data_IF_775934105238
#
_entry.id   IF_775934105238
#
_cell.length_a   1.000
_cell.length_b   1.000
_cell.length_c   1.000
_cell.angle_alpha   90.00
_cell.angle_beta   90.00
_cell.angle_gamma   90.00
#
_symmetry.space_group_name_H-M   'P 1'
#
loop_
_entity.id
_entity.type
_entity.pdbx_description
1 polymer ?
#
# COMPACT_ATOMS: atom_id res chain seq x y z
N UNK A 1 -37.89 -10.58 -26.08
CA UNK A 1 -37.38 -9.26 -25.58
C UNK A 1 -36.02 -9.23 -25.98
N UNK A 2 -36.10 -7.72 -26.49
CA UNK A 2 -34.96 -7.38 -27.14
C UNK A 2 -34.25 -6.19 -26.08
N UNK A 3 -32.98 -6.88 -25.96
CA UNK A 3 -31.96 -5.75 -24.83
C UNK A 3 -31.31 -5.05 -25.80
N UNK A 4 -31.15 -3.52 -24.64
CA UNK A 4 -30.56 -2.83 -25.34
C UNK A 4 -28.75 -2.82 -25.72
N UNK A 5 -28.35 -2.51 -26.73
CA UNK A 5 -26.91 -2.93 -27.30
C UNK A 5 -26.05 -2.65 -25.97
N UNK A 6 -24.67 -3.11 -25.64
CA UNK A 6 -23.47 -2.89 -24.81
C UNK A 6 -23.98 -2.98 -23.56
N UNK A 7 -23.19 -2.32 -22.60
CA UNK A 7 -23.33 -2.81 -21.53
C UNK A 7 -24.52 -2.20 -20.41
N UNK A 8 -25.06 -1.03 -21.39
CA UNK A 8 -26.31 -0.90 -20.42
C UNK A 8 -27.60 -2.08 -20.54
N UNK A 9 -27.62 -3.01 -21.43
CA UNK A 9 -28.37 -4.17 -21.99
C UNK A 9 -28.03 -5.25 -20.11
N UNK A 10 -26.79 -5.02 -19.61
CA UNK A 10 -26.94 -5.61 -18.66
C UNK A 10 -27.46 -4.62 -17.05
N UNK A 11 -27.73 -3.55 -16.95
CA UNK A 11 -28.22 -2.58 -16.07
C UNK A 11 -29.81 -3.32 -15.80
N UNK A 12 -30.19 -3.97 -14.91
CA UNK A 12 -31.70 -4.64 -14.44
C UNK A 12 -32.71 -3.96 -14.01
N UNK A 13 -31.74 -2.72 -13.06
CA UNK A 13 -32.54 -2.06 -12.34
C UNK A 13 -32.39 -0.71 -12.37
N UNK A 14 -32.81 0.37 -11.24
CA UNK A 14 -32.85 1.95 -11.50
C UNK A 14 -31.48 2.21 -10.58
N UNK A 15 -30.20 2.73 -10.72
CA UNK A 15 -29.76 3.02 -9.82
C UNK A 15 -29.38 3.69 -8.43
N UNK A 16 -28.79 3.58 -7.43
CA UNK A 16 -28.81 3.64 -6.16
C UNK A 16 -28.23 5.40 -6.19
N UNK A 17 -29.19 6.29 -6.34
CA UNK A 17 -28.80 7.64 -6.65
C UNK A 17 -27.63 7.96 -5.34
N UNK A 18 -28.33 7.59 -4.05
CA UNK A 18 -27.11 7.90 -2.43
C UNK A 18 -25.67 7.41 -3.05
N UNK A 19 -25.49 6.14 -3.50
CA UNK A 19 -24.28 5.80 -3.86
C UNK A 19 -23.59 6.66 -5.17
N UNK A 20 -24.49 7.21 -6.37
CA UNK A 20 -24.30 7.91 -7.35
C UNK A 20 -23.16 8.71 -7.01
N UNK A 21 -23.72 9.80 -6.05
CA UNK A 21 -23.45 10.80 -5.55
C UNK A 21 -21.73 11.34 -4.95
N UNK A 22 -21.72 10.32 -3.80
CA UNK A 22 -20.00 10.14 -3.57
C UNK A 22 -19.32 9.93 -4.63
N UNK A 23 -19.64 8.79 -5.52
CA UNK A 23 -18.28 8.28 -6.97
C UNK A 23 -18.45 9.48 -7.27
N UNK A 24 -19.82 10.58 -7.74
CA UNK A 24 -19.16 11.61 -8.80
C UNK A 24 -18.02 12.47 -7.88
N UNK A 25 -18.55 12.80 -6.58
CA UNK A 25 -17.46 13.91 -5.97
C UNK A 25 -16.00 13.53 -6.26
N UNK A 26 -15.70 11.67 -5.99
CA UNK A 26 -14.40 11.27 -6.03
C UNK A 26 -14.00 11.55 -7.71
N UNK A 27 -15.33 11.25 -8.53
CA UNK A 27 -14.69 11.00 -9.88
C UNK A 27 -13.96 12.36 -10.57
N UNK A 28 -15.33 13.89 -10.00
CA UNK A 28 -13.90 15.09 -10.24
C UNK A 28 -13.20 15.79 -9.73
N UNK A 29 -12.20 14.54 -8.42
CA UNK A 29 -11.19 14.95 -7.98
C UNK A 29 -10.23 14.11 -8.79
N UNK A 30 -10.41 13.05 -9.10
CA UNK A 30 -10.09 12.06 -10.37
C UNK A 30 -9.35 12.95 -11.49
N UNK A 31 -10.51 13.70 -12.48
CA UNK A 31 -10.46 14.38 -13.23
C UNK A 31 -9.37 15.97 -12.83
N UNK A 32 -9.68 16.48 -11.78
CA UNK A 32 -8.99 17.51 -11.89
C UNK A 32 -7.07 17.23 -12.05
N UNK A 33 -7.35 16.16 -11.05
CA UNK A 33 -5.48 15.32 -11.06
C UNK A 33 -5.21 14.61 -12.01
N UNK A 34 -5.56 13.95 -12.82
CA UNK A 34 -5.95 13.18 -14.19
C UNK A 34 -4.78 11.84 -13.47
N UNK A 35 -5.30 10.76 -14.62
CA UNK A 35 -4.38 9.15 -13.97
C UNK A 35 -2.87 9.79 -14.08
N UNK A 36 -2.64 10.39 -15.22
CA UNK A 36 -1.07 10.24 -16.00
C UNK A 36 -0.43 10.80 -15.13
N UNK A 37 -1.12 12.69 -13.95
CA UNK A 37 -0.41 13.15 -12.82
C UNK A 37 0.09 12.11 -11.52
N UNK A 38 -1.44 11.18 -11.38
CA UNK A 38 -1.38 10.69 -10.60
C UNK A 38 -0.84 8.93 -10.35
N UNK A 39 -0.79 8.61 -11.78
CA UNK A 39 0.51 7.39 -12.19
C UNK A 39 1.92 7.99 -11.61
N UNK A 40 2.71 9.23 -12.14
CA UNK A 40 3.71 9.70 -12.19
C UNK A 40 4.34 9.81 -10.17
N UNK A 41 3.16 10.42 -9.81
CA UNK A 41 3.14 10.23 -8.29
C UNK A 41 3.54 8.92 -7.94
N UNK A 42 2.73 7.97 -8.24
CA UNK A 42 2.57 6.56 -7.78
C UNK A 42 4.03 6.18 -7.77
N UNK A 43 4.48 6.02 -9.14
CA UNK A 43 5.76 5.67 -9.01
C UNK A 43 6.99 6.16 -8.20
N UNK A 44 6.89 7.07 -8.33
CA UNK A 44 7.83 7.89 -7.31
C UNK A 44 7.59 7.85 -5.79
N UNK A 45 6.88 7.72 -5.76
CA UNK A 45 6.26 7.51 -4.34
C UNK A 45 6.43 5.22 -3.52
N UNK A 46 5.91 5.45 -4.34
CA UNK A 46 6.28 3.80 -4.25
C UNK A 46 7.63 3.63 -4.56
N UNK A 47 8.34 3.88 -5.45
CA UNK A 47 9.62 3.77 -5.33
C UNK A 47 10.11 4.02 -4.23
N UNK A 48 9.93 5.50 -3.76
CA UNK A 48 10.71 5.70 -2.45
C UNK A 48 10.57 4.74 -1.42
N UNK A 49 9.25 4.60 -0.95
CA UNK A 49 9.03 3.78 -0.27
C UNK A 49 9.94 2.33 -0.77
N UNK A 50 10.04 2.04 -1.89
CA UNK A 50 11.01 0.72 -1.81
C UNK A 50 12.49 0.70 -2.14
N UNK A 51 12.80 2.32 -2.00
CA UNK A 51 14.28 2.67 -2.25
C UNK A 51 14.70 2.36 -0.30
N UNK A 52 13.87 2.80 0.28
CA UNK A 52 14.48 3.19 1.79
C UNK A 52 14.07 2.07 2.63
N UNK A 53 13.28 0.88 1.99
CA UNK A 53 12.62 -0.39 2.54
C UNK A 53 14.21 -1.06 2.70
N UNK A 54 14.71 -1.11 0.79
CA UNK A 54 15.87 -2.00 0.61
C UNK A 54 17.23 -1.27 1.55
N UNK A 55 17.07 -0.26 1.39
CA UNK A 55 18.37 0.52 1.95
C UNK A 55 18.53 0.34 3.63
N UNK A 56 17.35 0.29 4.46
CA UNK A 56 17.22 0.25 5.90
C UNK A 56 17.09 -1.23 6.31
N UNK A 57 16.36 -1.97 5.50
CA UNK A 57 16.39 -4.03 6.10
C UNK A 57 16.41 -4.18 5.19
N UNK A 58 17.15 -4.61 4.52
CA UNK A 58 18.03 -5.62 2.89
C UNK A 58 18.54 -6.64 4.28
N UNK A 59 18.53 -7.61 3.51
CA UNK A 59 19.38 -8.94 4.18
C UNK A 59 20.96 -8.37 4.19
N UNK A 60 21.54 -8.16 5.01
CA UNK A 60 22.99 -7.82 5.94
C UNK A 60 24.16 -9.23 4.92
N UNK A 61 25.32 -9.38 4.82
CA UNK A 61 26.19 -10.12 4.82
C UNK A 61 26.80 -10.70 6.37
N UNK A 62 26.61 -9.75 7.31
CA UNK A 62 27.42 -10.49 8.55
C UNK A 62 26.37 -9.82 9.52
N UNK A 63 26.50 -10.81 10.10
CA UNK A 63 26.68 -11.07 12.20
C UNK A 63 25.44 -10.14 12.47
N UNK A 64 25.29 -8.97 12.16
CA UNK A 64 24.18 -8.70 12.93
C UNK A 64 22.41 -9.22 12.70
N UNK A 65 21.75 -10.00 13.64
CA UNK A 65 21.19 -10.32 13.94
C UNK A 65 19.36 -9.28 13.93
N UNK A 66 19.59 -8.39 13.11
CA UNK A 66 18.57 -7.38 12.87
C UNK A 66 17.42 -8.34 11.88
N UNK A 67 16.11 -8.11 12.28
CA UNK A 67 15.21 -8.34 11.63
C UNK A 67 14.96 -8.09 9.77
N UNK A 68 15.13 -8.62 8.92
CA UNK A 68 15.02 -7.93 7.67
C UNK A 68 13.63 -7.91 7.25
N UNK A 69 13.36 -7.47 6.12
CA UNK A 69 12.20 -6.93 5.25
C UNK A 69 12.41 -7.83 3.70
N UNK A 70 11.67 -8.54 3.78
CA UNK A 70 11.34 -9.04 1.69
C UNK A 70 9.92 -8.11 1.32
N UNK A 71 10.32 -7.93 -0.05
CA UNK A 71 9.50 -7.20 -1.25
C UNK A 71 8.62 -8.45 -1.79
N UNK A 72 7.81 -8.54 -2.02
CA UNK A 72 7.02 -10.05 -2.99
C UNK A 72 6.66 -9.35 -3.84
N UNK A 73 6.12 -7.93 -3.89
CA UNK A 73 5.83 -7.21 -5.24
C UNK A 73 6.62 -6.80 -6.43
N UNK A 74 6.32 -7.30 -7.67
CA UNK A 74 7.32 -7.38 -8.47
C UNK A 74 8.38 -5.81 -8.49
N UNK A 75 9.71 -5.78 -8.63
CA UNK A 75 10.27 -4.79 -8.39
C UNK A 75 10.15 -3.89 -9.78
N UNK A 76 10.24 -4.60 -11.24
CA UNK A 76 9.54 -3.28 -12.23
C UNK A 76 8.51 -2.70 -12.19
N UNK A 77 8.60 -1.66 -12.74
CA UNK A 77 7.67 -0.07 -12.18
C UNK A 77 6.75 -0.68 -12.84
N UNK A 78 6.49 -1.24 -14.01
CA UNK A 78 5.36 -1.43 -14.63
C UNK A 78 4.28 -2.62 -14.50
N UNK A 79 4.50 -3.44 -13.60
CA UNK A 79 4.35 -4.42 -12.65
C UNK A 79 3.67 -4.25 -11.88
N UNK A 80 3.96 -3.25 -11.27
CA UNK A 80 3.45 -2.91 -10.01
C UNK A 80 2.45 -1.46 -10.01
N UNK A 81 1.64 -1.51 -9.18
CA UNK A 81 0.51 -0.44 -9.06
C UNK A 81 1.07 0.66 -7.49
N UNK A 82 0.63 1.59 -6.65
CA UNK A 82 0.71 1.94 -5.12
C UNK A 82 1.36 0.91 -4.30
N UNK A 83 0.79 -0.34 -4.05
CA UNK A 83 0.85 -1.57 -3.35
C UNK A 83 2.39 -2.24 -3.30
N UNK A 84 3.21 -2.01 -2.02
CA UNK A 84 4.14 -3.09 -1.98
C UNK A 84 3.15 -4.35 -0.79
N UNK A 85 3.69 -5.53 -0.92
CA UNK A 85 3.62 -6.49 -0.45
C UNK A 85 4.52 -7.34 0.63
N UNK A 86 4.61 -7.19 1.92
CA UNK A 86 5.93 -6.80 2.79
C UNK A 86 5.71 -8.04 3.35
N UNK A 87 6.99 -8.98 3.68
CA UNK A 87 7.00 -10.33 4.85
C UNK A 87 8.16 -9.81 4.98
N UNK A 88 8.26 -10.58 6.62
CA UNK A 88 9.23 -10.04 7.49
C UNK A 88 9.99 -11.57 8.18
N UNK A 89 11.60 -11.23 8.68
CA UNK A 89 11.71 -12.26 9.17
C UNK A 89 11.41 -12.88 10.25
N UNK A 90 10.46 -11.87 10.94
CA UNK A 90 9.86 -12.08 12.79
C UNK A 90 8.45 -12.06 12.10
N UNK A 91 7.52 -13.05 13.34
CA UNK A 91 6.01 -12.86 13.23
C UNK A 91 5.44 -11.96 12.74
N UNK A 92 4.89 -11.43 11.31
CA UNK A 92 4.31 -10.43 11.03
C UNK A 92 3.44 -9.99 12.11
N UNK A 93 2.16 -11.16 12.90
CA UNK A 93 1.46 -10.47 13.67
C UNK A 93 2.30 -9.52 15.22
N UNK A 94 3.26 -9.50 15.20
CA UNK A 94 4.30 -8.35 16.06
C UNK A 94 3.96 -7.59 15.73
N UNK A 95 4.78 -7.17 14.03
CA UNK A 95 5.12 -6.01 13.43
C UNK A 95 3.83 -5.10 13.25
N UNK A 96 2.74 -5.99 12.93
CA UNK A 96 1.68 -5.32 12.77
C UNK A 96 0.34 -4.56 13.95
N UNK A 97 0.90 -5.35 15.11
CA UNK A 97 -0.20 -4.45 16.17
C UNK A 97 0.78 -4.01 16.51
N UNK A 98 2.63 -3.98 16.56
CA UNK A 98 3.09 -2.88 16.85
C UNK A 98 3.08 -1.52 15.93
N UNK A 99 3.00 -1.37 14.61
CA UNK A 99 2.36 -0.70 13.80
C UNK A 99 0.97 0.00 14.35
N UNK A 100 -0.12 -0.66 14.22
CA UNK A 100 -1.32 -0.66 14.74
C UNK A 100 -1.45 0.47 15.70
N UNK A 101 -0.58 -0.01 16.88
CA UNK A 101 -0.34 0.83 18.02
C UNK A 101 -0.11 2.21 17.55
N UNK A 102 0.88 2.45 16.70
CA UNK A 102 1.45 3.94 16.50
C UNK A 102 1.08 4.56 15.29
N UNK A 103 -0.41 3.91 14.88
CA UNK A 103 -1.59 4.32 14.30
C UNK A 103 -1.41 4.52 12.78
N UNK A 104 -0.47 3.29 12.38
CA UNK A 104 -0.14 3.05 10.81
C UNK A 104 -1.48 2.07 10.28
N UNK A 105 -2.31 2.70 9.37
CA UNK A 105 -3.26 1.63 8.93
C UNK A 105 -2.98 0.89 7.77
N UNK A 106 -2.58 -0.39 8.16
CA UNK A 106 -2.06 -1.46 6.59
C UNK A 106 -3.24 -2.83 6.50
N UNK A 107 -3.21 -3.46 5.45
CA UNK A 107 -3.57 -4.77 5.54
C UNK A 107 -2.56 -5.83 6.33
N UNK A 108 -3.08 -6.95 6.79
CA UNK A 108 -2.32 -8.14 6.93
C UNK A 108 -3.24 -9.45 6.04
N UNK A 109 -2.53 -9.92 5.55
CA UNK A 109 -2.88 -10.60 4.91
C UNK A 109 -2.50 -12.32 5.36
N UNK A 110 -2.96 -13.24 5.56
CA UNK A 110 -2.70 -14.71 5.58
C UNK A 110 -1.68 -14.91 4.54
N UNK A 111 -0.40 -15.69 4.72
CA UNK A 111 -0.10 -16.40 6.07
C UNK A 111 0.67 -15.18 6.69
N UNK A 112 1.09 -14.44 5.96
CA UNK A 112 2.82 -13.36 6.58
C UNK A 112 2.63 -12.31 6.05
N UNK A 113 2.00 -11.81 4.82
CA UNK A 113 2.21 -10.52 4.09
C UNK A 113 1.77 -9.24 4.99
N UNK A 114 2.28 -8.40 4.69
CA UNK A 114 1.64 -6.77 5.27
C UNK A 114 1.76 -6.09 3.78
N UNK A 115 0.45 -5.49 3.51
CA UNK A 115 0.15 -4.92 2.22
C UNK A 115 0.12 -3.38 3.20
N UNK A 116 1.00 -2.54 2.01
CA UNK A 116 1.12 -1.15 2.31
C UNK A 116 0.83 -0.33 1.24
N UNK A 117 -0.17 0.66 0.75
CA UNK A 117 -0.02 0.99 -0.46
C UNK A 117 -0.13 2.66 -0.34
N UNK A 118 0.99 3.36 -0.58
CA UNK A 118 0.81 5.23 -0.32
C UNK A 118 0.33 5.44 -1.61
N UNK A 119 -0.41 6.16 -1.48
CA UNK A 119 -1.55 6.39 -2.71
C UNK A 119 -1.62 8.05 -2.72
N UNK A 120 -1.27 8.29 -4.42
CA UNK A 120 -0.69 9.37 -4.97
C UNK A 120 -1.79 10.67 -4.30
N UNK A 121 -2.93 10.77 -4.36
CA UNK A 121 -3.87 11.59 -4.23
C UNK A 121 -3.49 12.35 -2.92
N UNK A 122 -3.47 11.57 -1.61
CA UNK A 122 -3.56 12.08 -0.12
C UNK A 122 -2.46 11.91 0.65
N UNK A 123 -1.33 10.66 0.31
CA UNK A 123 0.11 10.29 0.56
C UNK A 123 0.86 10.82 0.24
N UNK A 124 1.95 11.25 1.01
CA UNK A 124 3.09 12.42 1.02
C UNK A 124 3.99 11.63 0.88
N UNK A 125 5.68 12.03 0.35
CA UNK A 125 7.17 11.61 0.81
C UNK A 125 7.16 11.46 2.32
N UNK A 126 6.56 12.38 3.03
CA UNK A 126 6.88 12.16 4.45
C UNK A 126 6.27 11.51 5.23
N UNK A 127 4.69 10.77 4.73
CA UNK A 127 4.37 9.69 5.40
C UNK A 127 4.96 8.13 4.87
N UNK A 128 5.23 8.23 3.58
CA UNK A 128 7.03 6.89 3.79
C UNK A 128 7.64 7.26 4.63
N UNK A 129 8.28 8.51 4.74
CA UNK A 129 9.67 8.77 5.47
C UNK A 129 9.21 8.18 7.43
N UNK A 130 7.62 8.33 7.58
CA UNK A 130 7.05 8.51 8.77
C UNK A 130 7.43 6.96 8.85
N UNK A 131 6.70 6.61 7.95
CA UNK A 131 6.40 5.15 8.16
C UNK A 131 7.66 3.87 8.44
N UNK A 132 8.63 4.29 7.76
CA UNK A 132 9.43 3.76 7.39
C UNK A 132 10.43 3.51 9.09
N UNK A 133 10.52 5.28 9.80
CA UNK A 133 10.75 5.01 11.10
C UNK A 133 9.67 4.19 12.04
N UNK A 134 8.75 4.69 11.93
CA UNK A 134 8.13 4.07 12.63
C UNK A 134 8.28 2.43 12.53
N UNK A 135 8.51 1.49 11.07
CA UNK A 135 8.99 0.19 11.02
C UNK A 135 9.65 -0.50 11.96
N UNK A 136 10.76 0.45 11.39
CA UNK A 136 12.02 0.25 12.18
C UNK A 136 11.93 0.12 14.08
N UNK A 137 11.14 1.24 14.57
CA UNK A 137 10.72 1.10 16.01
C UNK A 137 10.12 -0.16 16.40
N UNK A 138 9.06 -0.67 15.15
CA UNK A 138 8.06 -1.87 15.67
C UNK A 138 8.93 -2.86 15.10
N UNK A 139 9.72 -3.22 14.52
CA UNK A 139 10.74 -4.29 14.31
C UNK A 139 11.49 -4.18 15.36
N UNK A 140 12.11 -3.41 15.99
CA UNK A 140 13.05 -3.36 17.34
C UNK A 140 12.35 -4.18 18.38
N UNK A 141 10.92 -3.27 18.62
CA UNK A 141 9.88 -4.01 19.63
C UNK A 141 8.94 -5.55 19.33
N UNK A 142 9.16 -6.03 17.86
CA UNK A 142 8.90 -7.17 18.07
C UNK A 142 9.95 -8.17 18.10
N UNK A 143 10.86 -7.78 17.31
CA UNK A 143 12.61 -8.92 18.11
C UNK A 143 12.63 -9.25 19.43
N UNK A 144 12.13 -8.14 20.72
CA UNK A 144 12.20 -8.49 21.95
C UNK A 144 11.47 -9.43 22.58
N UNK A 145 10.34 -9.58 21.86
CA UNK A 145 9.29 -10.48 22.46
C UNK A 145 9.10 -12.09 21.96
N UNK A 146 9.67 -12.14 21.34
CA UNK A 146 10.36 -13.84 20.59
C UNK A 146 11.19 -14.23 21.75
#
# INVERSE_FOLDING_TARGET
>A
MQLIPGANGFRISNPPILLVCPLHASLEIFKQATMKALRRKSILLTGYLEYLLKHYFSKGKAETKKPFVNIITPARIEDRGCQLTLTFSVPIKNVYQELEKRGVVCDKREPDGLRVAPVPLYNSFHDVYKFINLLSSALDSAATKI
#
